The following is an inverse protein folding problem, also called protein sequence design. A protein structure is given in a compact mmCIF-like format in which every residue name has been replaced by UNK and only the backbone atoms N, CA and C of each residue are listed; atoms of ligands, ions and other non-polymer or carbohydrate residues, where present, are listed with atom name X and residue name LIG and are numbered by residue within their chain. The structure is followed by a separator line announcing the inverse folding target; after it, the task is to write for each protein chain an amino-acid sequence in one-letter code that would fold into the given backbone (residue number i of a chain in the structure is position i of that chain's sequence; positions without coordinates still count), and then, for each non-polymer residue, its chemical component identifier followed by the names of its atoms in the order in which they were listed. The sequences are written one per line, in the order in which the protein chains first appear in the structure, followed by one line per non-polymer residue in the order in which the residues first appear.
data_IF_163157977094
#
_entry.id   IF_163157977094
#
_cell.length_a   1.000
_cell.length_b   1.000
_cell.length_c   1.000
_cell.angle_alpha   90.00
_cell.angle_beta   90.00
_cell.angle_gamma   90.00
#
_symmetry.space_group_name_H-M   'P 1'
#
loop_
_entity.id
_entity.type
_entity.pdbx_description
1 polymer ?
#
# COMPACT_ATOMS: atom_id res chain seq x y z
N UNK A 1 20.00 2.18 8.51
CA UNK A 1 20.60 2.47 7.62
C UNK A 1 20.11 2.82 5.88
N UNK A 2 19.98 3.86 5.61
CA UNK A 2 19.23 3.48 3.64
C UNK A 2 19.84 2.89 3.11
N UNK A 3 19.17 2.30 2.10
CA UNK A 3 20.06 1.26 0.88
C UNK A 3 19.80 2.30 -0.44
N UNK A 4 20.95 2.17 -0.75
CA UNK A 4 20.74 2.73 -2.38
C UNK A 4 20.89 1.16 -3.45
N UNK A 5 19.97 0.60 -3.76
CA UNK A 5 19.86 -0.39 -4.64
C UNK A 5 20.86 -0.67 -6.12
N UNK A 6 21.74 -1.68 -6.55
CA UNK A 6 22.00 -1.95 -7.75
C UNK A 6 20.66 -1.99 -8.53
N UNK A 7 21.10 -1.51 -9.86
CA UNK A 7 20.07 -1.89 -11.04
C UNK A 7 19.46 -3.65 -11.42
N UNK A 8 20.58 -4.43 -10.64
CA UNK A 8 20.39 -5.91 -10.47
C UNK A 8 19.50 -6.29 -9.01
N UNK A 9 19.13 -5.44 -8.34
CA UNK A 9 18.77 -5.51 -7.22
C UNK A 9 17.17 -5.02 -7.03
N UNK A 10 17.24 -3.67 -8.57
CA UNK A 10 16.28 -3.06 -8.81
C UNK A 10 15.00 -4.15 -9.49
N UNK A 11 16.02 -5.10 -10.41
CA UNK A 11 15.38 -5.73 -11.39
C UNK A 11 14.56 -6.96 -10.48
N UNK A 12 15.19 -7.19 -9.82
CA UNK A 12 14.83 -8.36 -8.07
C UNK A 12 12.94 -7.74 -7.58
N UNK A 13 13.34 -6.68 -7.19
CA UNK A 13 12.41 -6.16 -6.76
C UNK A 13 11.21 -5.70 -7.48
N UNK A 14 11.42 -5.24 -8.43
CA UNK A 14 10.23 -5.17 -9.80
C UNK A 14 9.58 -6.68 -9.70
N UNK A 15 10.32 -7.99 -10.03
CA UNK A 15 9.89 -8.85 -10.55
C UNK A 15 8.81 -9.54 -8.95
N UNK A 16 9.28 -9.31 -7.55
CA UNK A 16 8.51 -9.64 -6.89
C UNK A 16 7.03 -8.67 -6.74
N UNK A 17 7.33 -7.06 -7.01
CA UNK A 17 6.04 -6.46 -6.84
C UNK A 17 5.25 -6.13 -8.66
N UNK A 18 5.95 -7.51 -9.64
CA UNK A 18 5.33 -7.69 -10.61
C UNK A 18 4.04 -8.65 -10.15
N UNK A 19 4.57 -9.73 -9.04
CA UNK A 19 3.21 -10.67 -9.09
C UNK A 19 2.60 -10.07 -7.90
N UNK A 20 2.88 -9.23 -7.06
CA UNK A 20 2.06 -7.89 -5.87
C UNK A 20 0.90 -7.50 -6.83
N UNK A 21 1.48 -6.98 -8.15
CA UNK A 21 0.15 -6.50 -9.18
C UNK A 21 -0.43 -7.17 -9.61
N UNK A 22 0.03 -8.90 -9.99
CA UNK A 22 -0.64 -10.14 -10.66
C UNK A 22 -1.76 -10.05 -10.12
N UNK A 23 -1.63 -10.16 -8.65
CA UNK A 23 -1.93 -11.13 -7.64
C UNK A 23 -3.53 -9.90 -7.14
N UNK A 24 -3.01 -8.57 -6.94
CA UNK A 24 -4.49 -7.16 -6.77
C UNK A 24 -4.92 -7.83 -8.24
N UNK A 25 -4.22 -7.88 -8.95
CA UNK A 25 -5.47 -8.01 -10.75
C UNK A 25 -6.38 -8.80 -10.28
N UNK A 26 -5.49 -10.21 -10.25
CA UNK A 26 -6.55 -11.14 -10.23
C UNK A 26 -7.31 -11.61 -9.20
N UNK A 27 -7.12 -10.69 -8.23
CA UNK A 27 -8.20 -10.68 -7.14
C UNK A 27 -9.19 -9.56 -6.85
N UNK A 28 -9.29 -8.66 -7.86
CA UNK A 28 -10.31 -7.70 -8.17
C UNK A 28 -11.27 -8.17 -8.61
N UNK A 29 -10.96 -9.01 -9.47
CA UNK A 29 -12.73 -10.08 -9.78
C UNK A 29 -12.85 -10.82 -9.02
N UNK A 30 -12.66 -11.17 -8.19
CA UNK A 30 -13.25 -12.06 -7.07
C UNK A 30 -13.85 -10.98 -5.90
N UNK A 31 -13.80 -9.86 -5.57
CA UNK A 31 -14.10 -9.07 -4.67
C UNK A 31 -15.52 -8.85 -5.29
N UNK A 32 -16.72 -9.91 -4.89
CA UNK A 32 -17.51 -9.33 -5.16
C UNK A 32 -18.93 -9.80 -4.07
N UNK A 33 -20.16 -9.64 -4.40
CA UNK A 33 -20.53 -9.64 -2.82
C UNK A 33 -21.30 -11.12 -2.69
N UNK A 34 -21.09 -11.44 -1.04
CA UNK A 34 -20.96 -12.77 -0.55
C UNK A 34 -19.81 -13.33 -0.62
N UNK A 35 -18.32 -12.57 -1.18
CA UNK A 35 -17.32 -13.25 -1.29
C UNK A 35 -16.58 -13.29 0.19
N UNK A 36 -15.85 -13.74 0.76
CA UNK A 36 -14.83 -13.59 2.29
C UNK A 36 -13.57 -13.84 1.91
N UNK A 37 -13.08 -12.73 3.07
CA UNK A 37 -11.89 -12.66 3.04
C UNK A 37 -10.51 -14.18 2.95
N UNK A 38 -11.29 -14.88 3.68
CA UNK A 38 -10.30 -15.85 3.57
C UNK A 38 -10.43 -16.94 2.47
N UNK A 39 -11.90 -16.98 1.71
CA UNK A 39 -11.45 -17.38 0.07
C UNK A 39 -10.55 -16.68 -0.70
N UNK A 40 -10.30 -15.17 -0.23
CA UNK A 40 -9.55 -14.58 -1.17
C UNK A 40 -7.98 -14.69 -0.61
N UNK A 41 -7.88 -14.88 0.37
CA UNK A 41 -6.28 -14.80 1.12
C UNK A 41 -5.97 -16.50 0.71
N UNK A 42 -6.81 -17.45 0.36
CA UNK A 42 -6.35 -19.16 0.06
C UNK A 42 -5.81 -18.74 -1.14
N UNK A 43 -6.38 -18.11 -2.60
CA UNK A 43 -6.68 -17.81 -3.58
C UNK A 43 -4.96 -17.46 -3.90
N UNK A 44 -4.80 -15.75 -3.49
CA UNK A 44 -3.35 -15.39 -3.22
C UNK A 44 -2.53 -16.45 -2.47
N UNK A 45 -2.44 -16.87 -1.86
CA UNK A 45 -0.91 -17.88 -1.48
C UNK A 45 -1.03 -18.41 -2.64
N UNK A 46 -1.91 -19.54 -3.12
CA UNK A 46 -1.92 -20.27 -4.48
C UNK A 46 -1.33 -19.75 -5.84
N UNK A 47 -1.76 -18.71 -6.32
CA UNK A 47 -1.25 -17.67 -7.13
C UNK A 47 -0.14 -17.16 -6.82
N UNK A 48 0.79 -16.88 -5.70
CA UNK A 48 1.75 -16.50 -5.66
C UNK A 48 2.89 -17.36 -5.41
N UNK A 49 2.58 -18.58 -4.99
CA UNK A 49 3.33 -19.68 -4.81
C UNK A 49 3.25 -20.54 -6.27
N UNK A 50 2.47 -19.90 -7.25
CA UNK A 50 2.57 -20.76 -8.30
C UNK A 50 3.03 -19.84 -9.33
N UNK A 51 3.17 -18.64 -9.03
CA UNK A 51 4.23 -17.16 -9.70
C UNK A 51 6.17 -17.87 -9.43
N UNK A 52 6.17 -18.76 -8.34
CA UNK A 52 7.40 -19.05 -7.84
C UNK A 52 8.02 -17.69 -6.70
N UNK A 53 6.78 -17.26 -6.29
CA UNK A 53 6.98 -16.02 -5.08
C UNK A 53 6.95 -16.82 -3.82
N UNK A 54 7.00 -16.33 -2.93
CA UNK A 54 6.55 -16.47 -1.30
C UNK A 54 5.56 -15.43 -0.76
N UNK A 55 4.61 -15.62 -0.17
CA UNK A 55 3.43 -14.74 0.77
C UNK A 55 4.70 -13.84 2.02
N UNK A 56 4.74 -12.68 1.73
CA UNK A 56 5.56 -12.05 2.51
C UNK A 56 5.18 -12.04 4.10
N UNK A 57 3.91 -11.65 3.89
CA UNK A 57 3.23 -11.41 5.68
C UNK A 57 2.75 -12.62 6.26
N UNK A 58 3.09 -13.77 5.65
CA UNK A 58 2.41 -14.91 6.40
C UNK A 58 3.80 -15.66 7.21
N UNK A 59 3.71 -15.29 8.62
CA UNK A 59 4.88 -15.77 9.29
C UNK A 59 5.40 -14.73 10.36
N UNK A 60 5.61 -13.49 8.99
CA UNK A 60 6.06 -12.28 9.75
C UNK A 60 5.69 -11.38 11.00
N UNK A 61 6.79 -11.40 11.47
CA UNK A 61 6.60 -11.33 12.99
C UNK A 61 5.01 -11.98 13.71
N UNK A 62 4.54 -12.85 12.89
CA UNK A 62 3.97 -14.08 13.53
C UNK A 62 2.68 -13.75 12.84
N UNK A 63 2.37 -12.87 12.00
CA UNK A 63 1.08 -12.53 11.21
C UNK A 63 0.71 -13.92 10.66
N UNK A 64 -0.86 -14.28 10.69
CA UNK A 64 -1.22 -15.42 10.19
C UNK A 64 -1.71 -15.40 8.92
N UNK A 65 -1.64 -14.75 7.81
CA UNK A 65 -2.35 -14.76 6.66
C UNK A 65 -1.58 -14.18 5.59
N UNK A 66 -1.79 -14.48 4.59
CA UNK A 66 -1.13 -14.27 2.98
C UNK A 66 -1.31 -12.53 2.66
N UNK A 67 -2.40 -12.30 3.02
CA UNK A 67 -3.03 -11.12 3.24
C UNK A 67 -3.17 -10.33 3.91
N UNK A 68 -3.34 -9.05 4.06
CA UNK A 68 -4.55 -7.64 4.81
C UNK A 68 -5.54 -7.85 4.10
N UNK A 69 -6.39 -8.07 4.96
CA UNK A 69 -8.03 -7.53 4.20
C UNK A 69 -8.56 -6.84 5.43
N UNK A 70 -8.63 -5.63 5.09
CA UNK A 70 -9.63 -4.45 6.14
C UNK A 70 -10.62 -4.26 5.43
N UNK A 71 -11.79 -4.45 6.09
CA UNK A 71 -13.58 -4.19 5.77
C UNK A 71 -13.69 -2.59 6.44
N UNK A 72 -14.04 -1.79 5.51
CA UNK A 72 -14.97 -0.64 6.16
C UNK A 72 -14.02 -0.23 6.87
N UNK A 73 -14.23 0.31 8.33
CA UNK A 73 -13.64 0.61 9.63
C UNK A 73 -12.50 0.49 10.18
N UNK A 74 -11.84 -0.66 9.16
CA UNK A 74 -10.25 -1.49 9.67
C UNK A 74 -9.44 -1.17 8.59
N UNK A 75 -8.54 -0.06 9.18
CA UNK A 75 -7.55 0.88 8.19
C UNK A 75 -6.78 0.00 7.38
N UNK A 76 -5.90 -1.04 8.48
CA UNK A 76 -5.07 -1.78 8.30
C UNK A 76 -4.42 -3.51 8.40
N UNK A 77 -3.96 -4.48 8.43
CA UNK A 77 -4.13 -5.04 9.24
C UNK A 77 -4.80 -6.36 9.68
N UNK A 78 -6.07 -6.25 8.97
CA UNK A 78 -7.33 -7.16 8.94
C UNK A 78 -7.05 -8.38 8.35
N UNK A 79 -6.96 -9.41 9.68
CA UNK A 79 -7.06 -10.77 9.40
C UNK A 79 -7.79 -11.64 8.43
N UNK A 80 -7.61 -11.87 7.53
CA UNK A 80 -8.89 -12.11 6.05
C UNK A 80 -9.64 -13.77 7.07
N UNK A 81 -10.55 -13.56 7.32
CA UNK A 81 -12.18 -14.38 7.91
C UNK A 81 -13.39 -14.35 6.91
N UNK A 82 -14.08 -15.10 7.67
CA UNK A 82 -15.21 -15.58 7.02
C UNK A 82 -16.10 -14.73 6.30
N UNK A 83 -15.83 -13.20 7.22
CA UNK A 83 -17.19 -12.70 7.11
C UNK A 83 -17.34 -12.27 5.28
N UNK A 84 -18.65 -12.24 5.28
CA UNK A 84 -19.46 -12.07 3.38
C UNK A 84 -19.12 -10.83 3.31
N UNK A 85 -18.02 -10.30 2.04
CA UNK A 85 -18.69 -8.68 2.00
C UNK A 85 -20.43 -8.68 1.69
N UNK A 86 -20.53 -7.60 2.21
CA UNK A 86 -21.68 -6.69 1.45
C UNK A 86 -21.67 -5.74 0.57
N UNK A 87 -23.16 -5.46 -0.04
CA UNK A 87 -23.13 -4.33 -0.50
C UNK A 87 -22.74 -2.87 0.28
N UNK A 88 -21.93 -2.39 -0.61
CA UNK A 88 -21.70 -0.96 0.31
C UNK A 88 -20.72 -1.18 0.96
N UNK A 89 -19.48 -2.42 1.25
CA UNK A 89 -18.33 -2.53 1.86
C UNK A 89 -17.07 -1.67 1.12
N UNK A 90 -16.55 -1.78 1.59
CA UNK A 90 -14.84 -1.16 1.17
C UNK A 90 -13.92 -2.23 1.78
N UNK A 91 -13.24 -2.65 0.74
CA UNK A 91 -12.04 -3.68 1.21
C UNK A 91 -10.94 -3.38 0.49
N UNK A 92 -10.12 -2.98 1.64
CA UNK A 92 -8.69 -2.46 1.57
C UNK A 92 -7.87 -4.02 1.14
N UNK A 93 -6.86 -4.44 0.57
CA UNK A 93 -5.80 -5.56 0.30
C UNK A 93 -4.78 -5.15 0.73
N UNK A 94 -4.15 -5.71 1.37
CA UNK A 94 -2.39 -5.23 1.17
C UNK A 94 -1.59 -6.61 0.60
N UNK A 95 -0.78 -7.02 -0.32
CA UNK A 95 -0.21 -8.09 -0.28
C UNK A 95 1.05 -7.93 -0.31
N UNK A 96 1.52 -8.53 0.08
CA UNK A 96 3.19 -8.55 0.09
C UNK A 96 3.96 -9.53 -0.55
N UNK A 97 4.80 -10.05 -1.57
CA UNK A 97 5.64 -10.92 -2.47
C UNK A 97 6.99 -11.01 -1.79
N UNK A 98 7.78 -12.34 -1.09
CA UNK A 98 9.21 -12.67 -1.46
C UNK A 98 9.50 -13.09 -2.47
N UNK A 99 10.66 -12.56 -3.05
CA UNK A 99 11.05 -13.82 -4.71
C UNK A 99 12.42 -13.26 -4.59
N UNK A 100 13.79 -14.33 -4.92
CA UNK A 100 14.84 -14.05 -5.23
C UNK A 100 15.76 -13.40 -3.92
N UNK A 101 15.34 -13.48 -2.69
CA UNK A 101 15.65 -12.36 -1.65
C UNK A 101 15.20 -10.86 -1.29
N UNK A 102 13.97 -10.79 -2.57
CA UNK A 102 13.48 -9.42 -2.37
C UNK A 102 11.95 -9.19 -2.40
N UNK A 103 11.54 -8.18 -1.39
CA UNK A 103 10.21 -8.01 -1.42
C UNK A 103 9.59 -7.19 -2.63
N UNK A 104 8.61 -7.43 -2.86
CA UNK A 104 7.10 -6.42 -3.50
C UNK A 104 6.20 -6.44 -2.42
N UNK A 105 5.56 -4.85 -2.18
CA UNK A 105 4.39 -4.80 -1.51
C UNK A 105 3.58 -3.60 -2.14
N UNK A 106 2.02 -3.34 -2.28
CA UNK A 106 1.30 -2.90 -2.71
C UNK A 106 -0.21 -2.93 -2.06
N UNK A 107 -0.50 -2.10 -1.88
CA UNK A 107 -1.91 -2.36 -1.40
C UNK A 107 -3.33 -1.97 -2.10
N UNK A 108 -4.37 -1.79 -2.59
CA UNK A 108 -5.69 -1.25 -2.83
C UNK A 108 -6.90 -1.05 -2.20
N UNK A 109 -7.89 -0.95 -2.44
CA UNK A 109 -9.14 -0.36 -1.62
C UNK A 109 -10.22 -0.51 -3.04
N UNK A 110 -11.16 -1.90 -2.42
CA UNK A 110 -12.28 -2.13 -3.75
C UNK A 110 -13.64 -2.14 -3.19
N UNK A 111 -14.42 -1.00 -3.46
CA UNK A 111 -15.48 -1.22 -3.57
C UNK A 111 -16.66 -2.18 -3.67
N UNK A 112 -17.54 -2.63 -2.79
CA UNK A 112 -18.32 -4.08 -3.22
C UNK A 112 -19.56 -3.72 -3.41
N UNK A 113 -20.09 -3.57 -4.67
CA UNK A 113 -21.23 -3.37 -5.11
C UNK A 113 -21.41 -1.53 -5.15
N UNK A 114 -23.00 -0.95 -4.54
CA UNK A 114 -22.94 0.10 -4.65
C UNK A 114 -22.33 1.06 -3.22
N UNK A 115 -21.53 1.97 -3.20
CA UNK A 115 -20.88 2.31 -2.01
C UNK A 115 -21.62 4.42 -2.09
N UNK A 116 -21.43 4.64 -0.58
CA UNK A 116 -21.84 5.91 -0.56
C UNK A 116 -21.00 6.86 -1.10
N UNK A 117 -21.67 8.19 -1.77
CA UNK A 117 -20.89 9.38 -2.15
C UNK A 117 -19.77 9.51 -1.66
N UNK A 118 -19.72 9.79 0.08
CA UNK A 118 -18.46 10.18 0.66
C UNK A 118 -17.42 8.81 0.82
N UNK A 119 -17.61 8.01 0.86
CA UNK A 119 -16.67 6.68 0.73
C UNK A 119 -16.19 6.41 -0.90
N UNK A 120 -16.76 7.05 -1.68
CA UNK A 120 -16.66 7.13 -3.16
C UNK A 120 -15.74 7.74 -3.39
N UNK A 121 -15.81 8.99 -2.96
CA UNK A 121 -14.59 10.21 -2.93
C UNK A 121 -13.40 9.64 -1.69
N UNK A 122 -13.59 8.74 -0.42
CA UNK A 122 -12.67 8.76 0.41
C UNK A 122 -11.75 7.51 -0.68
N UNK A 123 -12.26 6.89 -1.49
CA UNK A 123 -10.97 6.26 -2.11
C UNK A 123 -10.45 6.53 -3.02
N UNK A 124 -11.44 7.47 -3.99
CA UNK A 124 -10.66 8.28 -4.84
C UNK A 124 -9.54 9.58 -4.79
N UNK A 125 -9.95 9.94 -3.38
CA UNK A 125 -9.14 11.22 -3.00
C UNK A 125 -7.60 10.02 -2.27
N UNK A 126 -7.80 9.24 -1.17
CA UNK A 126 -6.63 8.40 -1.13
C UNK A 126 -5.35 8.00 -2.20
N UNK A 127 -6.16 7.22 -3.58
CA UNK A 127 -5.36 6.87 -4.96
C UNK A 127 -4.78 7.86 -4.84
N UNK A 128 -5.63 9.34 -5.26
CA UNK A 128 -4.81 10.50 -5.88
C UNK A 128 -3.39 11.05 -5.13
N UNK A 129 -3.71 11.06 -3.88
CA UNK A 129 -2.94 11.13 -2.55
C UNK A 129 -1.73 10.63 -2.92
N UNK A 130 -2.13 9.46 -3.06
CA UNK A 130 -0.34 7.97 -3.37
C UNK A 130 0.35 8.90 -4.76
N UNK A 131 -0.73 8.89 -5.73
CA UNK A 131 0.37 9.29 -6.86
C UNK A 131 0.80 10.94 -6.82
N UNK A 132 0.32 11.71 -5.98
CA UNK A 132 0.73 13.16 -5.79
C UNK A 132 2.18 13.02 -4.38
N UNK A 133 2.22 11.46 -3.68
CA UNK A 133 3.28 11.51 -2.95
C UNK A 133 4.62 10.99 -3.99
N UNK A 134 4.04 9.91 -5.03
CA UNK A 134 5.03 9.45 -5.69
C UNK A 134 5.70 10.57 -6.48
N UNK A 135 4.91 11.03 -7.34
CA UNK A 135 5.50 12.76 -7.70
C UNK A 135 6.72 13.65 -6.87
N UNK A 136 6.74 13.06 -5.92
CA UNK A 136 7.79 13.76 -4.60
C UNK A 136 8.85 13.08 -4.48
N UNK A 137 8.38 11.59 -4.43
CA UNK A 137 9.70 10.56 -4.68
C UNK A 137 11.01 10.89 -5.69
N UNK A 138 11.90 11.94 -5.47
CA UNK A 138 12.28 12.34 -6.70
C UNK A 138 13.65 12.65 -5.80
N UNK A 139 15.09 12.69 -6.35
CA UNK A 139 16.20 13.17 -5.87
C UNK A 139 16.27 14.21 -5.18
N UNK A 140 16.75 14.77 -4.19
CA UNK A 140 17.23 16.10 -3.28
C UNK A 140 15.49 16.03 -2.89
N UNK A 141 14.68 15.79 -3.00
CA UNK A 141 13.59 15.71 -2.01
C UNK A 141 13.93 15.08 -0.52
N UNK A 142 13.08 15.49 0.41
CA UNK A 142 12.88 14.70 1.57
C UNK A 142 11.82 13.56 1.79
N UNK A 143 12.31 13.01 2.75
CA UNK A 143 10.54 11.94 2.66
C UNK A 143 9.53 12.70 3.71
N UNK A 144 9.52 13.94 4.35
CA UNK A 144 8.35 14.81 4.49
C UNK A 144 7.70 15.51 3.52
N UNK A 145 8.92 15.70 2.25
CA UNK A 145 8.04 16.09 0.78
C UNK A 145 6.78 15.10 0.48
N UNK A 146 6.95 14.33 0.35
CA UNK A 146 5.89 13.18 0.34
C UNK A 146 4.30 13.50 1.21
N UNK A 147 5.04 13.00 2.68
CA UNK A 147 4.17 12.88 3.41
C UNK A 147 3.47 14.84 3.70
N UNK A 148 3.89 15.56 3.39
CA UNK A 148 3.23 16.90 3.09
C UNK A 148 2.26 16.88 2.26
N UNK A 149 2.58 16.27 0.63
CA UNK A 149 1.92 16.77 -0.39
C UNK A 149 1.17 15.43 -0.68
N UNK A 150 0.85 14.70 0.34
CA UNK A 150 -0.39 13.47 1.05
C UNK A 150 -1.51 14.31 1.97
N UNK A 151 -0.88 15.06 2.74
CA UNK A 151 -1.81 15.50 4.12
C UNK A 151 -2.21 16.56 3.44
N UNK A 152 -1.52 17.95 2.43
CA UNK A 152 -2.03 19.00 2.12
C UNK A 152 -3.93 18.13 1.08
N UNK A 153 -3.18 17.61 0.27
CA UNK A 153 -4.53 17.15 -0.63
C UNK A 153 -5.27 16.38 -0.20
N UNK A 154 -5.18 15.30 1.26
CA UNK A 154 -6.28 14.52 2.23
C UNK A 154 -7.08 15.60 3.19
N UNK A 155 -6.46 16.70 3.44
CA UNK A 155 -7.31 16.96 4.70
C UNK A 155 -8.08 18.91 3.37
N UNK A 156 -7.77 18.82 2.45
CA UNK A 156 -8.42 19.91 1.61
C UNK A 156 -9.81 19.29 1.39
N UNK A 157 -9.86 18.37 1.09
CA UNK A 157 -11.08 17.31 0.88
C UNK A 157 -11.76 16.92 2.06
N UNK A 158 -11.52 17.36 3.37
CA UNK A 158 -11.84 16.78 4.55
C UNK A 158 -11.70 16.12 5.36
N UNK A 159 -10.47 14.76 4.57
CA UNK A 159 -10.08 13.57 4.90
C UNK A 159 -8.99 13.86 6.03
N UNK A 160 -8.82 12.51 6.92
CA UNK A 160 -8.13 12.81 7.79
C UNK A 160 -6.78 11.82 7.21
N UNK A 161 -5.06 12.07 7.31
CA UNK A 161 -4.14 11.13 7.67
C UNK A 161 -3.77 10.57 8.99
N UNK A 162 -3.98 8.89 8.91
CA UNK A 162 -3.39 8.40 9.77
C UNK A 162 -2.15 8.57 10.04
N UNK A 163 -1.85 8.66 11.37
CA UNK A 163 -0.36 9.02 11.98
C UNK A 163 0.89 8.10 12.03
N UNK A 164 -0.18 7.43 13.13
CA UNK A 164 0.89 6.33 13.87
C UNK A 164 1.41 5.09 12.96
N UNK A 165 1.05 4.80 11.59
CA UNK A 165 1.56 4.22 10.68
C UNK A 165 2.17 4.96 9.27
N UNK A 166 3.10 4.40 8.90
CA UNK A 166 4.27 5.01 7.78
C UNK A 166 4.51 4.17 6.97
N UNK A 167 4.58 4.47 5.83
CA UNK A 167 5.43 4.11 5.01
C UNK A 167 7.05 3.62 4.84
N UNK A 168 7.78 3.21 4.46
CA UNK A 168 8.95 2.57 4.71
C UNK A 168 10.01 2.22 3.65
N UNK A 169 11.16 2.06 3.54
CA UNK A 169 12.03 1.82 2.92
C UNK A 169 11.58 -0.30 2.78
N UNK A 170 12.03 -0.56 1.53
CA UNK A 170 11.53 -1.88 1.09
C UNK A 170 13.40 -2.16 0.15
N UNK A 171 13.19 -4.03 0.57
CA UNK A 171 14.62 -4.37 -0.53
C UNK A 171 14.71 -5.70 -0.03
N UNK A 172 15.82 -6.13 0.68
CA UNK A 172 16.14 -7.35 1.31
C UNK A 172 15.07 -7.39 2.88
N UNK A 173 14.71 -6.85 3.38
CA UNK A 173 13.80 -7.12 4.18
C UNK A 173 12.13 -6.23 3.66
N UNK A 174 11.34 -6.57 4.62
CA UNK A 174 10.13 -6.25 4.01
C UNK A 174 9.98 -4.43 4.56
N UNK A 175 10.34 -4.33 5.36
CA UNK A 175 10.67 -3.19 6.43
C UNK A 175 11.83 -2.90 6.53
N UNK A 176 12.30 -1.34 5.92
CA UNK A 176 13.90 -1.12 5.52
C UNK A 176 13.25 0.78 6.05
N UNK A 177 14.65 0.97 6.92
CA UNK A 177 15.34 2.66 6.35
C UNK A 177 14.86 3.15 4.96
N UNK A 178 14.26 4.60 5.04
CA UNK A 178 13.32 5.49 6.06
C UNK A 178 11.88 5.26 6.11
N UNK A 179 11.90 5.31 7.07
CA UNK A 179 10.46 5.79 7.72
C UNK A 179 9.84 6.93 6.33
N UNK A 180 8.28 6.40 5.79
CA UNK A 180 7.58 7.54 5.02
C UNK A 180 6.44 7.89 5.16
N UNK A 181 6.18 8.87 6.27
CA UNK A 181 5.55 9.46 6.74
C UNK A 181 4.39 9.94 5.61
N UNK A 182 2.93 10.22 5.99
CA UNK A 182 1.80 10.51 5.19
C UNK A 182 1.81 11.64 5.36
N UNK A 183 2.21 12.72 6.56
CA UNK A 183 2.14 13.93 7.26
C UNK A 183 3.67 14.42 7.22
N UNK A 184 3.27 16.01 7.52
CA UNK A 184 4.54 16.11 7.68
C UNK A 184 5.31 17.64 7.45
N UNK A 185 6.02 18.20 7.36
CA UNK A 185 6.50 19.80 6.94
C UNK A 185 7.36 19.31 5.79
N UNK A 186 7.58 20.03 5.14
CA UNK A 186 8.49 20.12 3.73
C UNK A 186 9.74 20.32 4.34
N UNK A 187 10.90 19.50 3.51
CA UNK A 187 12.37 19.52 3.57
C UNK A 187 12.38 19.03 4.61
N UNK A 188 12.24 18.22 5.58
CA UNK A 188 12.60 17.20 7.05
C UNK A 188 12.95 16.02 6.84
N UNK A 189 13.56 15.33 7.69
CA UNK A 189 14.00 14.13 7.34
C UNK A 189 14.62 13.44 6.82
N UNK A 190 14.59 11.87 5.76
CA UNK A 190 15.82 11.85 4.89
C UNK A 190 15.98 12.11 3.83
N UNK A 191 16.96 12.63 3.34
CA UNK A 191 17.36 13.35 1.71
C UNK A 191 16.61 11.76 1.15
N UNK A 192 16.25 12.06 0.24
CA UNK A 192 15.70 11.38 -1.13
C UNK A 192 17.01 10.94 -2.31
N UNK A 193 17.22 9.99 -2.32
CA UNK A 193 18.67 9.72 -2.99
C UNK A 193 17.93 8.24 -4.55
N UNK A 194 18.52 8.44 -5.84
CA UNK A 194 18.40 8.00 -6.44
C UNK A 194 18.89 6.62 -6.20
N UNK A 195 18.05 5.55 -6.73
CA UNK A 195 18.23 3.95 -6.38
C UNK A 195 17.89 3.63 -5.08
N UNK A 196 16.94 4.31 -4.09
CA UNK A 196 16.26 3.95 -3.12
C UNK A 196 15.25 3.09 -3.79
N UNK A 197 14.50 1.92 -2.79
CA UNK A 197 13.33 1.84 -3.01
C UNK A 197 12.54 2.17 -1.80
N UNK A 198 11.00 2.09 -1.74
CA UNK A 198 10.36 2.97 -0.71
C UNK A 198 8.76 2.49 -1.04
N UNK A 199 7.81 1.92 -0.02
CA UNK A 199 6.46 1.67 0.09
C UNK A 199 6.46 3.17 0.38
N UNK A 200 4.78 4.03 -0.22
CA UNK A 200 4.29 4.92 -0.29
C UNK A 200 3.06 4.41 0.40
N UNK A 201 2.08 4.65 1.24
CA UNK A 201 1.14 3.43 1.51
C UNK A 201 0.14 5.04 2.27
N UNK A 202 -0.57 6.15 1.80
CA UNK A 202 -1.52 6.67 2.42
C UNK A 202 -2.45 6.10 3.57
N UNK A 203 -2.45 5.87 4.46
CA UNK A 203 -4.11 5.59 5.20
C UNK A 203 -4.74 6.41 5.03
N UNK A 204 -6.28 6.65 4.97
CA UNK A 204 -7.02 8.16 4.84
C UNK A 204 -8.15 7.35 5.45
N UNK A 205 -8.48 8.18 6.48
CA UNK A 205 -9.96 8.43 7.20
C UNK A 205 -11.30 8.63 7.40
N UNK A 206 -12.32 8.46 6.83
CA UNK A 206 -13.76 9.56 6.22
C UNK A 206 -13.66 10.51 7.17
N UNK A 207 -13.24 10.18 8.52
CA UNK A 207 -13.64 11.21 9.84
C UNK A 207 -11.98 11.26 10.72
N UNK A 208 -12.16 11.09 12.02
CA UNK A 208 -10.80 11.37 12.94
C UNK A 208 -9.74 10.87 12.45
N UNK A 209 -8.87 10.88 12.50
CA UNK A 209 -7.33 10.44 12.09
C UNK A 209 -7.47 9.17 13.15
N UNK A 210 -7.36 9.36 14.61
CA UNK A 210 -7.24 8.76 15.86
C UNK A 210 -7.54 6.73 15.28
N UNK A 211 -6.64 6.00 15.70
CA UNK A 211 -6.74 4.38 15.86
C UNK A 211 -7.04 3.80 16.43
N UNK A 212 -6.99 2.50 16.88
CA UNK A 212 -6.99 1.59 17.93
C UNK A 212 -6.52 -0.25 17.20
N UNK A 213 -5.60 -0.49 18.01
CA UNK A 213 -5.80 -1.98 17.61
C UNK A 213 -6.64 -2.69 18.23
N UNK A 214 -7.08 -3.87 17.34
CA UNK A 214 -8.17 -4.85 18.16
C UNK A 214 -7.54 -5.94 19.08
N UNK A 215 -8.79 -6.73 19.69
CA UNK A 215 -7.74 -7.97 20.52
C UNK A 215 -7.28 -8.83 19.92
N UNK A 216 -7.21 -8.87 18.42
CA UNK A 216 -6.67 -10.00 17.90
C UNK A 216 -4.81 -9.68 17.74
N UNK A 217 -4.46 -8.21 18.27
CA UNK A 217 -3.30 -7.52 18.61
C UNK A 217 -2.58 -6.93 16.76
N UNK A 218 -3.16 -7.35 15.97
CA UNK A 218 -3.20 -6.97 14.50
C UNK A 218 -3.84 -6.09 14.04
N UNK A 219 -5.29 -6.34 13.85
CA UNK A 219 -6.58 -5.28 13.08
C UNK A 219 -6.20 -3.72 13.48
N UNK A 220 -5.75 -3.09 12.83
CA UNK A 220 -6.05 -1.59 13.06
C UNK A 220 -7.21 -0.66 12.53
N UNK A 221 -8.40 -0.47 13.75
CA UNK A 221 -9.43 0.28 13.22
C UNK A 221 -9.43 2.13 13.60
N UNK A 222 -10.28 2.51 12.75
CA UNK A 222 -10.57 3.76 13.20
C UNK A 222 -11.50 3.99 14.70
N UNK A 223 -11.14 5.01 15.11
CA UNK A 223 -12.02 5.20 16.62
C UNK A 223 -13.01 5.44 16.78
N UNK A 224 -13.12 6.33 15.80
CA UNK A 224 -14.98 6.84 15.20
C UNK A 224 -15.96 5.67 14.78
N UNK A 225 -15.43 4.52 14.22
CA UNK A 225 -16.17 3.78 13.14
C UNK A 225 -16.63 3.94 11.70
N UNK A 226 -15.92 4.98 11.21
CA UNK A 226 -16.05 5.45 10.01
C UNK A 226 -15.08 5.28 9.52
N UNK A 227 -15.27 4.72 7.95
CA UNK A 227 -14.81 3.82 6.80
C UNK A 227 -13.15 4.70 6.39
N UNK A 228 -12.06 3.19 6.26
CA UNK A 228 -10.78 3.64 6.04
C UNK A 228 -10.27 3.48 4.48
N UNK A 229 -10.00 4.14 3.62
CA UNK A 229 -8.72 3.86 2.52
C UNK A 229 -7.35 3.17 2.67
N UNK A 230 -6.85 2.52 2.40
CA UNK A 230 -5.54 2.46 1.67
C UNK A 230 -5.24 1.98 0.38
N UNK A 231 -4.38 2.86 0.50
CA UNK A 231 -3.67 2.70 -1.13
C UNK A 231 -2.26 2.34 -0.93
N UNK A 232 -1.25 1.58 -2.19
CA UNK A 232 -0.19 1.78 -1.55
C UNK A 232 1.01 1.22 -3.32
N UNK A 233 1.81 1.54 -3.18
CA UNK A 233 3.05 1.36 -3.90
C UNK A 233 4.43 1.40 -3.47
N UNK A 234 5.30 0.11 -4.00
CA UNK A 234 6.47 -0.31 -4.14
C UNK A 234 7.05 1.06 -5.17
N UNK A 235 7.91 2.18 -4.58
CA UNK A 235 8.29 2.92 -5.63
C UNK A 235 10.00 3.40 -5.84
N UNK A 236 11.04 3.33 -6.83
CA UNK A 236 11.73 3.56 -7.27
C UNK A 236 12.09 4.89 -6.90
N UNK A 237 13.03 5.93 -6.41
CA UNK A 237 13.47 6.77 -6.27
C UNK A 237 14.19 7.65 -7.58
N UNK A 238 13.54 8.09 -8.58
CA UNK A 238 14.39 8.82 -9.95
C UNK A 238 15.24 9.87 -9.62
N UNK A 239 16.12 10.26 -10.35
CA UNK A 239 16.51 11.37 -10.66
C UNK A 239 15.38 12.59 -11.27
N UNK A 240 14.53 12.33 -12.16
CA UNK A 240 13.45 13.53 -13.11
C UNK A 240 12.35 12.94 -12.07
N UNK A 241 12.15 11.23 -12.29
CA UNK A 241 10.18 11.21 -11.65
C UNK A 241 10.96 9.65 -11.34
N UNK A 242 10.09 9.52 -9.90
CA UNK A 242 9.63 8.55 -9.66
C UNK A 242 9.22 6.89 -10.69
N UNK A 243 9.75 5.91 -10.43
CA UNK A 243 9.32 4.88 -11.06
C UNK A 243 8.39 3.96 -10.01
N UNK A 244 7.24 3.32 -10.61
CA UNK A 244 5.87 2.63 -9.83
C UNK A 244 6.67 1.14 -10.06
N UNK A 245 6.81 0.30 -9.23
CA UNK A 245 7.50 -1.07 -9.44
C UNK A 245 6.40 -1.78 -9.60
N UNK A 246 5.30 -1.53 -8.67
CA UNK A 246 3.81 -2.24 -8.55
C UNK A 246 2.93 -2.40 -9.23
N UNK A 247 3.19 -1.69 -10.76
CA UNK A 247 2.00 -1.45 -11.23
C UNK A 247 1.99 -1.98 -12.76
N UNK A 248 2.95 -3.32 -12.68
CA UNK A 248 2.59 -4.08 -14.19
C UNK A 248 3.68 -4.04 -15.21
N UNK A 249 3.73 -3.00 -15.32
CA UNK A 249 4.37 -2.22 -16.42
C UNK A 249 5.79 -3.13 -16.62
N UNK A 250 6.48 -3.26 -17.74
CA UNK A 250 7.75 -4.13 -18.12
C UNK A 250 8.87 -2.96 -18.31
N UNK A 251 10.54 -3.33 -18.06
CA UNK A 251 11.10 -2.23 -18.10
C UNK A 251 11.18 -1.78 -19.69
N UNK A 252 10.95 -2.50 -20.64
CA UNK A 252 10.57 -2.04 -21.92
C UNK A 252 9.60 -0.76 -22.36
N UNK A 253 8.39 -0.46 -20.95
CA UNK A 253 7.22 0.61 -21.18
C UNK A 253 8.27 1.93 -20.31
N UNK A 254 9.10 1.82 -19.50
CA UNK A 254 9.14 2.38 -18.41
C UNK A 254 9.64 4.34 -18.78
N UNK A 255 9.75 4.64 -20.12
CA UNK A 255 9.40 5.92 -20.83
C UNK A 255 8.04 6.65 -20.18
N UNK A 256 7.42 6.28 -18.84
CA UNK A 256 6.31 7.29 -19.05
C UNK A 256 6.53 8.41 -18.09
N UNK A 257 6.61 9.36 -18.59
CA UNK A 257 6.03 10.61 -17.89
C UNK A 257 4.73 10.65 -17.53
N UNK A 258 4.55 10.98 -16.53
CA UNK A 258 3.41 11.35 -16.33
C UNK A 258 2.78 12.42 -16.90
N UNK A 259 1.91 12.32 -18.32
CA UNK A 259 0.97 12.89 -18.85
C UNK A 259 -0.36 13.63 -18.03
#
# INVERSE_FOLDING_TARGET
MVNIRSEREIGKIRESSRIVYETLSALSEKIVLGATGKELDQFAETFIRGQGGEPAFKGYMGYPSTLCISINDEVVHGIPDARKFRNGDIVSIDCGVLKDDYYGDSARTYAVGDVASDVRDLMRITEEALYIGVEKAILGNHVSDIGHAIQSHVEEHGFSVVRELVGHGIGRELHEDPQIPNYGSPGQGVELKEGMCIAIEPMVNLGDKEIFTKDDSWTICTRDGKPSAHFEHTVLVGKVGAQILSNGVSEKAADYAVA
#
